data_IF_500899859634
#
_entry.id   IF_500899859634
#
_cell.length_a   1.000
_cell.length_b   1.000
_cell.length_c   1.000
_cell.angle_alpha   90.00
_cell.angle_beta   90.00
_cell.angle_gamma   90.00
#
_symmetry.space_group_name_H-M   'P 1'
#
loop_
_entity.id
_entity.type
_entity.pdbx_description
1 polymer ?
#
# COMPACT_ATOMS: atom_id res chain seq x y z
N UNK A 1 -24.44 -34.45 -36.09
CA UNK A 1 -22.89 -34.69 -36.17
C UNK A 1 -22.07 -33.51 -36.14
N UNK A 2 -22.59 -32.60 -36.67
CA UNK A 2 -21.77 -31.24 -37.10
C UNK A 2 -22.13 -30.42 -36.08
N UNK A 3 -23.08 -30.38 -35.33
CA UNK A 3 -23.32 -29.11 -34.64
C UNK A 3 -22.76 -29.92 -32.73
N UNK A 4 -22.43 -30.85 -32.44
CA UNK A 4 -21.65 -31.20 -31.29
C UNK A 4 -20.36 -30.90 -31.28
N UNK A 5 -19.42 -31.13 -32.70
CA UNK A 5 -18.17 -30.51 -32.69
C UNK A 5 -17.95 -29.12 -32.72
N UNK A 6 -19.08 -28.12 -32.93
CA UNK A 6 -19.44 -26.77 -32.67
C UNK A 6 -18.99 -26.26 -31.42
N UNK A 7 -19.52 -26.93 -30.72
CA UNK A 7 -19.95 -26.72 -29.10
C UNK A 7 -18.64 -27.16 -28.15
N UNK A 8 -17.77 -28.13 -28.61
CA UNK A 8 -16.55 -28.82 -28.53
C UNK A 8 -15.74 -27.80 -28.76
N UNK A 9 -15.84 -27.34 -29.54
CA UNK A 9 -14.36 -26.55 -29.87
C UNK A 9 -14.65 -25.02 -29.11
N UNK A 10 -15.85 -24.34 -28.85
CA UNK A 10 -16.17 -23.10 -28.49
C UNK A 10 -15.63 -23.69 -27.24
N UNK A 11 -16.48 -24.13 -26.23
CA UNK A 11 -16.16 -24.80 -25.26
C UNK A 11 -14.32 -25.10 -25.08
N UNK A 12 -13.53 -25.37 -25.89
CA UNK A 12 -11.89 -25.34 -25.87
C UNK A 12 -11.45 -23.81 -25.71
N UNK A 13 -11.91 -23.22 -26.78
CA UNK A 13 -11.38 -21.53 -26.82
C UNK A 13 -11.75 -21.10 -25.28
N UNK A 14 -12.76 -21.43 -24.98
CA UNK A 14 -13.31 -20.44 -23.60
C UNK A 14 -12.15 -20.61 -21.89
N UNK A 15 -11.33 -21.76 -22.79
CA UNK A 15 -10.54 -22.34 -21.41
C UNK A 15 -8.66 -22.33 -21.89
N UNK A 16 -8.37 -21.43 -22.55
CA UNK A 16 -7.13 -20.37 -22.36
C UNK A 16 -7.55 -19.61 -21.72
N UNK A 17 -6.15 -19.64 -20.19
CA UNK A 17 -6.11 -18.43 -19.19
C UNK A 17 -5.52 -17.74 -20.37
N UNK A 18 -6.00 -16.54 -20.17
CA UNK A 18 -5.45 -15.67 -20.68
C UNK A 18 -4.88 -15.16 -19.24
N UNK A 19 -3.15 -15.50 -19.39
CA UNK A 19 -2.31 -15.00 -18.51
C UNK A 19 -2.20 -12.84 -18.55
N UNK A 20 -2.81 -12.66 -18.03
CA UNK A 20 -3.03 -11.04 -17.82
C UNK A 20 -1.92 -10.63 -17.29
N UNK A 21 -0.54 -10.18 -18.02
CA UNK A 21 0.58 -9.72 -17.36
C UNK A 21 0.23 -8.48 -16.47
N UNK A 22 0.09 -8.29 -15.25
CA UNK A 22 -0.14 -7.36 -15.08
C UNK A 22 1.42 -6.74 -15.35
N UNK A 23 1.99 -5.38 -15.71
CA UNK A 23 2.77 -4.94 -16.30
C UNK A 23 2.99 -3.77 -15.17
N UNK A 24 3.72 -4.20 -14.03
CA UNK A 24 4.21 -3.49 -13.02
C UNK A 24 5.35 -2.77 -13.42
N UNK A 25 5.47 -2.88 -14.68
CA UNK A 25 7.08 -1.51 -14.95
C UNK A 25 6.36 0.09 -15.05
N UNK A 26 5.14 0.47 -15.19
CA UNK A 26 5.05 1.41 -15.08
C UNK A 26 5.10 2.03 -13.02
N UNK A 27 5.06 1.24 -12.39
CA UNK A 27 5.61 1.73 -11.07
C UNK A 27 6.69 1.89 -10.54
N UNK A 28 7.92 1.41 -11.42
CA UNK A 28 9.41 1.27 -11.36
C UNK A 28 9.90 2.89 -10.60
N UNK A 29 8.93 4.25 -11.59
CA UNK A 29 9.33 4.97 -11.24
C UNK A 29 8.74 6.39 -10.24
N UNK A 30 7.92 5.66 -10.54
CA UNK A 30 7.03 6.00 -8.69
C UNK A 30 7.64 6.42 -7.48
N UNK A 31 8.28 7.38 -7.20
CA UNK A 31 9.08 7.86 -5.74
C UNK A 31 8.09 8.58 -4.67
N UNK A 32 6.57 8.39 -5.10
CA UNK A 32 5.58 9.09 -4.17
C UNK A 32 4.33 8.99 -4.59
N UNK A 33 3.29 8.41 -4.04
CA UNK A 33 1.34 8.37 -4.07
C UNK A 33 1.16 8.84 -2.72
N UNK A 34 -0.24 9.75 -3.33
CA UNK A 34 -0.87 10.32 -2.31
C UNK A 34 -2.20 10.11 -2.52
N UNK A 35 -2.67 10.24 -1.49
CA UNK A 35 -4.43 9.57 -0.84
C UNK A 35 -4.90 10.39 0.19
N UNK A 36 -6.17 11.36 -0.63
CA UNK A 36 -7.00 12.14 0.33
C UNK A 36 -7.85 11.42 0.92
N UNK A 37 -7.84 11.62 2.44
CA UNK A 37 -8.90 11.06 3.08
C UNK A 37 -10.09 11.73 3.59
N UNK A 38 -11.06 11.00 2.86
CA UNK A 38 -12.39 11.55 3.48
C UNK A 38 -13.52 11.15 4.49
N UNK A 39 -13.94 11.74 5.05
CA UNK A 39 -14.88 11.18 6.47
C UNK A 39 -16.66 12.10 5.63
N UNK A 40 -18.01 10.92 4.85
CA UNK A 40 -18.77 12.16 5.51
C UNK A 40 -18.74 13.03 4.03
N UNK A 41 -17.48 13.05 3.27
CA UNK A 41 -17.38 13.83 2.10
C UNK A 41 -16.83 15.35 2.46
N UNK A 42 -16.48 15.12 3.73
CA UNK A 42 -15.61 16.05 4.38
C UNK A 42 -13.98 15.83 4.38
N UNK A 43 -13.61 16.47 3.40
CA UNK A 43 -11.86 16.06 3.79
C UNK A 43 -11.11 15.95 4.74
N UNK A 44 -10.20 15.10 5.79
CA UNK A 44 -9.90 15.34 6.91
C UNK A 44 -8.09 15.25 7.32
N UNK A 45 -7.83 14.54 5.92
CA UNK A 45 -6.08 14.54 5.89
C UNK A 45 -5.91 13.96 4.74
N UNK A 46 -4.90 13.13 5.22
CA UNK A 46 -3.74 12.32 4.15
C UNK A 46 -3.07 11.41 4.29
N UNK A 47 -3.01 10.47 3.42
CA UNK A 47 -2.05 9.09 3.38
C UNK A 47 -0.88 9.62 2.29
N UNK A 48 0.37 9.22 3.08
CA UNK A 48 1.27 9.55 1.49
C UNK A 48 2.66 8.40 2.02
N UNK A 49 2.71 7.86 0.76
CA UNK A 49 3.85 6.52 0.61
C UNK A 49 5.14 7.41 0.30
N UNK A 50 6.16 7.46 0.09
CA UNK A 50 7.02 7.42 -0.51
C UNK A 50 8.66 6.44 -0.93
N UNK A 51 9.05 6.55 -1.63
CA UNK A 51 9.53 5.41 -1.80
C UNK A 51 11.22 6.07 -2.25
N UNK A 52 12.16 5.15 -1.58
CA UNK A 52 13.66 5.58 -2.32
C UNK A 52 14.28 4.22 -2.41
N UNK A 53 14.82 3.91 -3.37
CA UNK A 53 15.93 2.91 -3.87
C UNK A 53 17.18 3.56 -3.37
N UNK A 54 17.94 2.71 -2.96
CA UNK A 54 19.57 3.13 -1.94
C UNK A 54 20.49 1.71 -1.82
N UNK A 55 20.97 0.98 -2.78
CA UNK A 55 21.84 0.42 -2.39
C UNK A 55 21.24 -1.44 -2.57
N UNK A 56 20.41 -1.35 -3.61
CA UNK A 56 20.00 -2.80 -3.24
C UNK A 56 19.08 -2.61 -2.51
N UNK A 57 18.84 -1.84 -2.00
CA UNK A 57 17.26 -1.90 -0.34
C UNK A 57 16.33 -0.65 -0.90
N UNK A 58 14.87 -0.87 -0.48
CA UNK A 58 13.80 -0.33 -0.85
C UNK A 58 13.49 -0.09 0.49
N UNK A 59 13.56 1.40 0.87
CA UNK A 59 12.92 2.63 1.38
C UNK A 59 11.39 2.97 1.36
N UNK A 60 10.30 2.33 2.13
CA UNK A 60 8.92 2.47 2.18
C UNK A 60 8.70 3.73 3.31
N UNK A 61 8.74 4.99 3.09
CA UNK A 61 7.92 6.08 4.15
C UNK A 61 6.62 6.09 4.02
N UNK A 62 5.82 5.59 4.83
CA UNK A 62 4.58 6.07 5.01
C UNK A 62 3.95 6.86 6.43
N UNK A 63 3.10 7.76 5.68
CA UNK A 63 2.69 9.00 6.61
C UNK A 63 0.86 9.05 6.42
N UNK A 64 0.35 9.26 7.78
CA UNK A 64 -1.19 9.16 8.06
C UNK A 64 -1.27 10.36 8.77
N UNK A 65 -1.48 11.12 8.15
CA UNK A 65 -2.25 12.54 9.18
C UNK A 65 -3.54 12.92 9.00
N UNK A 66 -4.41 12.87 10.38
CA UNK A 66 -6.26 13.33 9.70
C UNK A 66 -6.32 13.68 11.17
N UNK A 67 -7.21 14.80 11.04
CA UNK A 67 -8.10 15.31 11.72
C UNK A 67 -9.37 15.35 11.84
N UNK A 68 -10.17 14.81 13.05
CA UNK A 68 -11.41 15.22 13.02
C UNK A 68 -11.89 16.15 13.51
N UNK A 69 -12.67 17.14 13.17
CA UNK A 69 -13.20 18.50 13.70
C UNK A 69 -15.11 18.31 13.47
N UNK A 70 -15.05 18.60 14.62
CA UNK A 70 -17.15 19.46 14.93
C UNK A 70 -16.71 20.59 15.05
N UNK A 71 -17.87 21.66 14.55
CA UNK A 71 -17.90 22.72 15.06
C UNK A 71 -16.63 23.95 15.34
N UNK A 72 -15.46 23.43 14.12
CA UNK A 72 -13.85 24.42 14.44
C UNK A 72 -13.37 23.65 15.60
N UNK A 73 -13.62 22.29 16.57
CA UNK A 73 -12.70 22.65 17.38
C UNK A 73 -12.33 20.42 16.96
N UNK A 74 -11.35 20.51 16.91
CA UNK A 74 -10.46 18.87 17.12
C UNK A 74 -10.99 18.29 17.85
N UNK A 75 -11.57 17.32 17.64
CA UNK A 75 -11.94 16.29 18.45
C UNK A 75 -11.33 14.79 18.50
N UNK A 76 -10.65 14.66 17.02
CA UNK A 76 -9.53 13.60 17.13
C UNK A 76 -8.57 13.94 16.29
N UNK A 77 -7.05 13.56 16.45
CA UNK A 77 -6.10 13.52 15.72
C UNK A 77 -5.47 12.46 15.74
N UNK A 78 -5.08 11.91 14.64
CA UNK A 78 -4.15 10.63 14.33
C UNK A 78 -2.97 11.12 13.38
N UNK A 79 -2.09 10.43 13.55
CA UNK A 79 -0.72 10.71 13.26
C UNK A 79 0.33 9.80 13.05
N UNK A 80 0.45 9.16 11.76
CA UNK A 80 1.07 7.72 12.04
C UNK A 80 2.39 8.08 11.02
N UNK A 81 3.45 7.73 11.17
CA UNK A 81 4.72 7.74 10.62
C UNK A 81 5.66 6.44 10.69
N UNK A 82 5.53 5.56 9.93
CA UNK A 82 6.44 4.19 9.43
C UNK A 82 7.44 4.23 8.48
N UNK A 83 8.29 3.50 8.35
CA UNK A 83 9.47 2.88 7.32
C UNK A 83 9.90 1.40 7.44
N UNK A 84 9.68 1.11 6.21
CA UNK A 84 9.97 -0.18 6.23
C UNK A 84 11.17 -0.09 5.06
N UNK A 85 11.99 -1.02 5.03
CA UNK A 85 12.99 -1.60 4.61
C UNK A 85 13.14 -2.80 4.13
N UNK A 86 13.05 -3.12 2.99
CA UNK A 86 13.25 -4.16 1.91
C UNK A 86 14.44 -4.88 1.27
N UNK A 87 14.58 -5.73 1.34
CA UNK A 87 15.84 -6.28 0.62
C UNK A 87 15.65 -7.37 -0.64
N UNK A 88 15.22 -6.78 -1.34
CA UNK A 88 15.08 -7.69 -2.90
C UNK A 88 13.31 -7.66 -1.83
N UNK A 89 12.32 -8.81 -2.12
CA UNK A 89 11.28 -9.20 -1.75
C UNK A 89 11.30 -9.34 -0.34
N UNK A 90 11.77 -9.28 0.62
CA UNK A 90 12.19 -9.66 2.06
C UNK A 90 12.43 -8.25 2.82
N UNK A 91 11.21 -7.93 4.00
CA UNK A 91 11.15 -6.94 4.85
C UNK A 91 12.37 -7.33 6.18
N UNK A 92 13.19 -6.76 5.77
CA UNK A 92 14.48 -6.77 6.80
C UNK A 92 14.45 -5.20 7.85
N UNK A 93 13.48 -4.50 8.20
CA UNK A 93 13.58 -3.65 9.20
C UNK A 93 12.05 -2.68 8.94
N UNK A 94 11.63 -2.35 9.85
CA UNK A 94 10.11 -1.99 10.55
C UNK A 94 10.25 -0.99 11.09
N UNK A 95 10.27 0.27 11.73
CA UNK A 95 9.53 1.08 12.19
C UNK A 95 8.75 1.98 12.33
N UNK A 96 7.70 2.21 13.35
CA UNK A 96 6.38 2.92 13.34
C UNK A 96 6.31 3.97 14.62
N UNK A 97 5.82 5.15 14.68
CA UNK A 97 5.41 5.99 15.48
C UNK A 97 3.76 6.64 15.53
N UNK A 98 3.21 6.14 15.96
CA UNK A 98 1.84 6.68 16.11
C UNK A 98 1.59 7.70 17.04
N UNK A 99 0.64 8.86 17.31
CA UNK A 99 0.44 9.68 17.69
C UNK A 99 -1.33 9.34 17.49
N UNK A 100 -2.05 8.83 18.54
CA UNK A 100 -3.22 8.80 18.47
C UNK A 100 -3.80 9.44 19.70
N UNK A 101 -4.45 11.26 19.15
CA UNK A 101 -4.92 11.49 19.75
C UNK A 101 -4.34 12.00 21.25
N UNK A 102 -2.76 12.36 21.11
CA UNK A 102 -1.44 12.37 22.50
C UNK A 102 -1.22 11.63 22.99
N UNK A 103 -1.80 10.03 22.64
CA UNK A 103 -0.72 8.74 23.09
C UNK A 103 -0.23 7.83 22.28
N UNK A 104 1.41 8.34 22.53
CA UNK A 104 2.21 7.48 21.72
C UNK A 104 2.24 5.93 21.70
N UNK A 105 2.71 5.27 20.35
CA UNK A 105 2.94 4.10 20.55
C UNK A 105 3.99 3.69 19.28
N UNK A 106 5.11 3.18 19.81
CA UNK A 106 5.95 2.53 18.49
C UNK A 106 6.20 1.59 18.48
N UNK A 107 6.57 0.72 17.25
CA UNK A 107 6.75 -0.81 17.03
C UNK A 107 8.11 -0.17 15.91
N UNK A 108 9.21 -0.96 16.93
CA UNK A 108 10.42 -1.46 16.04
C UNK A 108 10.81 -2.92 16.04
N UNK A 109 10.73 -3.10 14.56
CA UNK A 109 10.97 -4.26 14.12
C UNK A 109 12.51 -4.61 13.35
N UNK A 110 12.92 -5.58 13.39
CA UNK A 110 14.30 -5.56 12.80
C UNK A 110 14.51 -7.09 12.69
N UNK A 111 15.11 -8.24 11.38
CA UNK A 111 15.84 -8.89 11.17
C UNK A 111 16.81 -9.23 11.82
N UNK A 112 17.29 -10.03 11.99
CA UNK A 112 18.27 -10.36 12.93
C UNK A 112 19.07 -11.72 12.09
N UNK A 113 19.59 -12.08 12.11
CA UNK A 113 20.47 -13.33 10.98
C UNK A 113 19.71 -14.31 10.44
N UNK A 114 18.50 -13.66 9.77
CA UNK A 114 18.06 -14.40 8.48
C UNK A 114 16.19 -14.11 9.22
N UNK A 115 16.24 -14.14 10.43
CA UNK A 115 14.52 -14.51 10.95
C UNK A 115 14.28 -13.30 12.03
#
# INVERSE_FOLDING_TARGET
MYKTYKIIVLLILISFPFSTKAHVKHYEDLNRIEFDIYRNQNHIGKHVFSFRKLNGELAVESEINFQIKKFGIVFYKYHVKGTEIYKGEKLIKFNSKTDQNGKFKYVNLKLENGE
#
